data_IF_642080995224
#
_entry.id   IF_642080995224
#
_cell.length_a   1.000
_cell.length_b   1.000
_cell.length_c   1.000
_cell.angle_alpha   90.00
_cell.angle_beta   90.00
_cell.angle_gamma   90.00
#
_symmetry.space_group_name_H-M   'P 1'
#
loop_
_entity.id
_entity.type
_entity.pdbx_description
1 polymer ?
#
# COMPACT_ATOMS: atom_id res chain seq x y z
N UNK A 1 1.55 11.88 -20.09
CA UNK A 1 0.10 11.50 -19.53
C UNK A 1 -0.48 12.91 -18.74
N UNK A 2 -1.47 13.58 -19.80
CA UNK A 2 -2.02 14.56 -18.70
C UNK A 2 -3.19 14.00 -17.61
N UNK A 3 -3.22 14.19 -16.35
CA UNK A 3 -4.13 13.80 -15.42
C UNK A 3 -5.29 14.59 -14.86
N UNK A 4 -6.22 14.44 -14.37
CA UNK A 4 -7.52 15.17 -14.07
C UNK A 4 -7.07 16.09 -12.74
N UNK A 5 -7.37 17.24 -12.70
CA UNK A 5 -7.07 18.18 -11.85
C UNK A 5 -7.03 17.22 -10.78
N UNK A 6 -8.27 16.59 -10.03
CA UNK A 6 -9.09 15.78 -8.80
C UNK A 6 -7.66 14.76 -8.22
N UNK A 7 -6.95 14.28 -9.13
CA UNK A 7 -5.24 13.84 -8.44
C UNK A 7 -4.84 14.52 -7.46
N UNK A 8 -4.48 15.32 -7.97
CA UNK A 8 -3.78 17.05 -6.92
C UNK A 8 -4.37 16.74 -5.61
N UNK A 9 -5.75 16.57 -5.71
CA UNK A 9 -6.49 16.78 -4.55
C UNK A 9 -6.57 15.57 -3.44
N UNK A 10 -5.85 14.51 -4.08
CA UNK A 10 -5.85 13.08 -3.47
C UNK A 10 -5.10 13.38 -2.08
N UNK A 11 -5.33 13.02 -0.78
CA UNK A 11 -4.22 13.42 -0.06
C UNK A 11 -3.16 12.39 -0.35
N UNK A 12 -1.81 12.37 0.06
CA UNK A 12 -0.37 11.84 0.00
C UNK A 12 0.13 11.00 1.07
N UNK A 13 1.18 10.17 1.10
CA UNK A 13 1.38 9.34 2.03
C UNK A 13 3.05 9.26 2.26
N UNK A 14 3.57 9.85 2.91
CA UNK A 14 4.89 9.94 3.38
C UNK A 14 5.36 8.80 3.95
N UNK A 15 6.57 8.52 3.13
CA UNK A 15 7.37 7.15 3.98
C UNK A 15 8.85 7.42 3.87
N UNK A 16 9.77 6.96 5.20
CA UNK A 16 11.32 7.10 5.05
C UNK A 16 11.58 5.70 4.89
N UNK A 17 12.22 5.30 3.48
CA UNK A 17 12.95 4.55 3.42
C UNK A 17 14.54 4.49 3.21
N UNK A 18 15.33 3.71 4.65
CA UNK A 18 16.42 4.04 4.68
C UNK A 18 17.11 3.42 3.52
N UNK A 19 16.98 2.15 2.80
CA UNK A 19 17.75 2.08 1.42
C UNK A 19 17.45 2.83 0.63
N UNK A 20 16.45 3.79 0.02
CA UNK A 20 16.66 4.83 -0.79
C UNK A 20 17.43 5.65 -0.39
N UNK A 21 17.73 6.18 0.74
CA UNK A 21 18.60 7.30 1.50
C UNK A 21 20.21 6.65 1.02
N UNK A 22 20.27 5.12 1.48
CA UNK A 22 21.87 4.72 1.08
C UNK A 22 22.21 4.83 0.07
N UNK A 23 21.32 4.19 -0.89
CA UNK A 23 21.17 4.55 -2.87
C UNK A 23 21.35 5.62 -3.40
N UNK A 24 21.04 6.86 -2.50
CA UNK A 24 20.83 8.01 -2.80
C UNK A 24 19.68 8.18 -3.79
N UNK A 25 18.69 7.73 -3.90
CA UNK A 25 17.47 7.29 -4.81
C UNK A 25 16.46 8.55 -3.97
N UNK A 26 16.47 9.09 -2.52
CA UNK A 26 15.58 9.76 -2.16
C UNK A 26 16.63 10.44 -1.34
N UNK A 27 16.18 12.31 -1.49
CA UNK A 27 16.26 13.11 -0.75
C UNK A 27 16.31 12.22 1.24
N UNK A 28 17.15 12.75 2.11
CA UNK A 28 16.72 12.91 3.14
C UNK A 28 16.09 11.18 3.62
N UNK A 29 15.86 10.20 2.49
CA UNK A 29 15.18 8.97 2.46
C UNK A 29 13.88 9.16 3.02
N UNK A 30 13.26 10.38 2.27
CA UNK A 30 11.69 11.05 2.21
C UNK A 30 11.34 10.29 1.10
N UNK A 31 9.69 9.96 0.80
CA UNK A 31 9.37 9.23 -0.27
C UNK A 31 7.94 10.30 -0.24
N UNK A 32 7.12 11.21 -1.00
CA UNK A 32 6.11 11.50 -1.28
C UNK A 32 5.51 10.65 -2.04
N UNK A 33 4.37 9.16 -1.99
CA UNK A 33 3.59 8.58 -2.60
C UNK A 33 1.94 9.65 -3.04
N UNK A 34 1.85 9.93 -4.22
CA UNK A 34 1.01 10.28 -4.79
C UNK A 34 0.06 9.46 -4.89
N UNK A 35 -1.19 9.91 -5.20
CA UNK A 35 -2.41 8.72 -5.74
C UNK A 35 -1.82 8.42 -7.38
N UNK A 36 -1.53 9.37 -7.74
CA UNK A 36 -1.08 9.25 -9.19
C UNK A 36 -0.21 8.26 -9.62
N UNK A 37 0.89 7.93 -8.44
CA UNK A 37 1.65 6.66 -8.90
C UNK A 37 1.39 5.06 -8.56
N UNK A 38 0.31 5.59 -7.71
CA UNK A 38 -0.74 4.19 -7.16
C UNK A 38 -1.62 3.82 -9.04
N UNK A 39 -1.79 4.96 -9.76
CA UNK A 39 -2.39 4.68 -11.03
C UNK A 39 -1.53 4.53 -12.18
N UNK A 40 -0.67 5.24 -11.90
CA UNK A 40 0.71 4.79 -13.05
C UNK A 40 1.30 2.92 -13.00
N UNK A 41 0.80 2.94 -11.85
CA UNK A 41 1.42 1.05 -10.93
C UNK A 41 -0.19 -0.08 -11.93
N UNK A 42 -1.12 0.49 -11.69
CA UNK A 42 -2.36 -0.13 -12.22
C UNK A 42 -2.69 0.30 -13.77
N UNK A 43 -2.51 1.35 -14.14
CA UNK A 43 -2.33 1.78 -15.52
C UNK A 43 -3.87 2.55 -15.64
N UNK A 44 -4.98 2.72 -14.30
CA UNK A 44 -6.06 3.32 -14.81
C UNK A 44 -6.67 4.00 -13.06
N UNK A 45 -7.63 4.32 -12.77
CA UNK A 45 -8.22 4.28 -11.64
C UNK A 45 -9.59 4.20 -11.67
N UNK A 46 -9.35 2.90 -10.35
CA UNK A 46 -10.89 2.29 -9.84
C UNK A 46 -11.15 2.17 -8.54
N UNK A 47 -12.03 1.71 -7.92
CA UNK A 47 -12.33 1.76 -6.44
C UNK A 47 -11.47 0.64 -5.73
N UNK A 48 -11.02 -0.19 -6.48
CA UNK A 48 -10.17 -0.88 -6.15
C UNK A 48 -8.90 -0.35 -5.57
N UNK A 49 -8.27 0.07 -6.68
CA UNK A 49 -6.69 1.28 -7.01
C UNK A 49 -7.17 2.11 -5.59
N UNK A 50 -7.99 3.04 -5.43
CA UNK A 50 -8.21 3.92 -4.63
C UNK A 50 -8.51 3.33 -3.36
N UNK A 51 -9.04 2.27 -2.85
CA UNK A 51 -9.39 1.46 -1.87
C UNK A 51 -8.22 0.59 -1.24
N UNK A 52 -7.35 0.22 -2.14
CA UNK A 52 -5.76 -0.35 -1.55
C UNK A 52 -4.87 1.27 -1.04
N UNK A 53 -5.28 2.53 -1.91
CA UNK A 53 -4.34 3.67 -1.48
C UNK A 53 -4.84 4.20 0.06
N UNK A 54 -5.63 4.17 0.01
CA UNK A 54 -6.80 5.03 0.91
C UNK A 54 -7.04 3.89 2.24
N UNK A 55 -6.74 2.29 2.43
CA UNK A 55 -6.65 1.43 3.12
C UNK A 55 -4.51 1.06 3.85
N UNK A 56 -4.13 1.49 2.96
CA UNK A 56 -2.39 1.91 3.25
C UNK A 56 -2.47 3.29 3.80
N UNK A 57 -2.93 4.20 3.59
CA UNK A 57 -2.77 5.66 4.14
C UNK A 57 -3.54 5.28 5.57
N UNK A 58 -4.74 4.68 6.14
CA UNK A 58 -5.23 4.45 6.80
C UNK A 58 -4.32 3.86 8.01
N UNK A 59 -3.84 2.56 7.85
CA UNK A 59 -3.11 1.81 8.74
C UNK A 59 -1.87 2.44 8.99
N UNK A 60 -1.21 3.20 8.04
CA UNK A 60 0.04 3.65 8.47
C UNK A 60 -0.22 4.75 9.08
N UNK A 61 -0.81 5.62 9.36
CA UNK A 61 -1.33 6.58 10.44
C UNK A 61 -1.58 5.99 11.71
N UNK A 62 -2.55 4.59 11.79
CA UNK A 62 -3.10 4.51 13.00
C UNK A 62 -1.52 3.58 13.28
N UNK A 63 -1.06 3.10 12.42
CA UNK A 63 0.87 2.71 13.42
C UNK A 63 1.46 3.59 13.72
N UNK A 64 1.99 4.69 12.78
CA UNK A 64 2.89 5.76 13.61
C UNK A 64 2.11 6.92 13.24
N UNK A 65 1.34 7.06 14.33
CA UNK A 65 0.64 8.64 14.82
C UNK A 65 1.11 9.85 15.03
N UNK A 66 3.10 9.53 15.23
CA UNK A 66 3.84 11.06 15.82
C UNK A 66 5.13 10.69 15.15
N UNK A 67 5.07 10.03 14.16
CA UNK A 67 5.82 9.48 13.13
C UNK A 67 5.99 9.35 11.35
N UNK A 68 6.67 9.44 10.66
CA UNK A 68 6.58 9.50 9.60
C UNK A 68 6.83 7.31 9.34
N UNK A 69 5.92 6.53 9.11
CA UNK A 69 6.18 5.11 8.68
C UNK A 69 7.66 4.77 7.97
N UNK A 70 8.19 3.39 8.24
CA UNK A 70 9.39 3.36 7.82
C UNK A 70 9.05 2.28 6.46
N UNK A 71 9.67 2.35 5.91
CA UNK A 71 9.57 1.34 4.15
C UNK A 71 10.04 0.24 4.67
N UNK A 72 9.61 -0.91 4.24
CA UNK A 72 9.68 -2.28 4.84
C UNK A 72 10.09 -2.68 6.41
N UNK A 73 9.60 -1.94 6.35
CA UNK A 73 9.68 -2.16 8.45
C UNK A 73 8.10 -2.78 8.98
N UNK A 74 7.29 -2.71 7.80
CA UNK A 74 5.61 -3.56 7.69
C UNK A 74 5.12 -4.73 6.91
N UNK A 75 4.89 -5.46 7.84
CA UNK A 75 4.44 -7.02 7.81
C UNK A 75 2.27 -6.52 6.96
N UNK A 76 2.43 -7.07 6.04
CA UNK A 76 1.54 -7.15 5.07
C UNK A 76 0.64 -8.42 4.80
N UNK A 77 -0.88 -8.58 5.46
CA UNK A 77 -1.55 -9.96 5.02
C UNK A 77 -2.52 -9.93 4.74
N UNK A 78 -2.69 -10.31 3.23
CA UNK A 78 -4.09 -10.51 2.50
C UNK A 78 -4.92 -11.63 2.97
N UNK A 79 -5.83 -11.02 3.34
CA UNK A 79 -7.03 -11.95 3.60
C UNK A 79 -7.49 -13.41 2.71
N UNK A 80 -7.42 -13.25 1.78
CA UNK A 80 -7.68 -14.39 0.30
C UNK A 80 -6.31 -14.34 -0.07
N UNK A 81 -6.04 -15.53 -1.50
CA UNK A 81 -5.09 -15.63 -2.10
C UNK A 81 -4.83 -14.77 -3.27
N UNK A 82 -3.82 -14.90 -4.06
CA UNK A 82 -3.31 -13.61 -4.54
C UNK A 82 -4.75 -13.77 -5.85
N UNK A 83 -4.72 -14.76 -6.52
CA UNK A 83 -5.60 -14.99 -7.57
C UNK A 83 -6.46 -14.73 -7.59
N UNK A 84 -7.31 -14.26 -6.29
CA UNK A 84 -8.62 -14.38 -5.81
C UNK A 84 -9.03 -12.88 -6.41
N UNK A 85 -9.90 -12.81 -6.82
CA UNK A 85 -10.71 -11.26 -7.14
C UNK A 85 -9.73 -10.31 -7.27
N UNK A 86 -9.81 -9.21 -6.65
CA UNK A 86 -8.64 -8.16 -6.93
C UNK A 86 -7.33 -8.46 -5.84
N UNK A 87 -7.61 -8.82 -4.98
CA UNK A 87 -6.73 -9.11 -3.87
C UNK A 87 -5.33 -9.14 -4.73
N UNK A 88 -4.38 -9.85 -5.20
CA UNK A 88 -3.54 -9.61 -6.29
C UNK A 88 -2.82 -7.75 -6.38
N UNK A 89 -4.36 -6.84 -7.46
CA UNK A 89 -4.10 -5.32 -7.58
C UNK A 89 -4.12 -4.70 -6.36
N UNK A 90 -4.51 -5.50 -5.02
CA UNK A 90 -4.07 -3.97 -3.75
C UNK A 90 -2.80 -4.65 -3.42
N UNK A 91 -2.52 -6.11 -3.26
CA UNK A 91 -1.55 -6.27 -3.00
C UNK A 91 0.01 -5.47 -3.16
N UNK A 92 -0.22 -5.24 -4.98
CA UNK A 92 0.60 -4.71 -5.56
C UNK A 92 0.87 -2.92 -5.13
N UNK A 93 -0.50 -2.64 -5.02
CA UNK A 93 -0.46 -1.47 -4.29
C UNK A 93 0.47 -1.11 -3.10
N UNK A 94 -0.01 -1.89 -2.48
CA UNK A 94 0.54 -2.11 -1.01
C UNK A 94 2.21 -2.19 -0.75
N UNK A 95 2.50 -3.16 -1.88
CA UNK A 95 3.96 -3.35 -1.90
C UNK A 95 4.85 -1.96 -2.69
N UNK A 96 4.17 -0.88 -3.22
CA UNK A 96 4.66 -0.24 -3.90
C UNK A 96 5.04 1.09 -2.55
N UNK A 97 4.02 0.80 -1.53
CA UNK A 97 3.63 2.14 -0.98
C UNK A 97 4.82 1.85 0.60
N UNK A 98 4.41 0.18 0.88
CA UNK A 98 5.14 -0.09 2.19
C UNK A 98 6.45 -0.93 1.91
N UNK A 99 6.63 -1.32 0.52
CA UNK A 99 7.88 -2.07 0.72
C UNK A 99 7.68 -3.41 1.01
N UNK A 100 6.08 -3.94 1.12
CA UNK A 100 5.95 -5.21 1.73
C UNK A 100 6.07 -6.30 0.32
N UNK A 101 6.97 -7.41 0.26
CA UNK A 101 7.24 -7.79 -0.93
C UNK A 101 6.93 -9.58 -0.41
N UNK A 102 6.08 -10.05 -1.16
CA UNK A 102 6.35 -11.93 -1.12
C UNK A 102 8.18 -11.90 -1.46
N UNK A 103 8.48 -13.49 -1.79
CA UNK A 103 9.17 -14.24 -1.91
C UNK A 103 10.57 -13.79 -3.10
N UNK A 104 9.76 -12.74 -4.22
CA UNK A 104 10.68 -12.16 -4.63
C UNK A 104 10.85 -10.94 -4.71
N UNK A 105 10.77 -10.39 -3.64
CA UNK A 105 11.16 -8.98 -2.94
C UNK A 105 12.58 -8.72 -3.17
N UNK A 106 12.76 -7.49 -2.58
CA UNK A 106 14.50 -7.24 -2.88
C UNK A 106 15.15 -8.10 -1.26
N UNK A 107 16.08 -8.62 -1.27
CA UNK A 107 16.40 -9.30 -0.47
C UNK A 107 17.27 -8.48 0.92
N UNK A 108 17.57 -7.86 0.47
CA UNK A 108 18.87 -6.86 1.21
C UNK A 108 19.85 -7.01 0.91
N UNK A 109 20.34 -5.74 1.92
CA UNK A 109 22.15 -5.63 1.48
C UNK A 109 22.65 -6.56 2.89
N UNK A 110 23.59 -7.29 3.15
CA UNK A 110 23.88 -7.93 4.34
C UNK A 110 22.50 -8.30 4.91
N UNK A 111 22.42 -7.98 6.11
CA UNK A 111 21.17 -8.54 7.34
C UNK A 111 20.16 -6.94 7.12
N UNK A 112 20.17 -6.45 6.19
CA UNK A 112 19.29 -5.38 6.11
C UNK A 112 18.88 -4.70 4.94
N UNK A 113 17.44 -4.06 4.95
CA UNK A 113 16.57 -3.72 4.15
C UNK A 113 15.96 -4.80 3.09
N UNK A 114 15.64 -5.98 3.94
CA UNK A 114 14.54 -7.19 2.89
C UNK A 114 13.12 -6.25 3.02
N UNK A 115 13.09 -6.81 2.01
CA UNK A 115 11.45 -6.65 2.00
C UNK A 115 10.63 -7.99 1.28
N UNK A 116 11.58 -8.59 1.02
CA UNK A 116 11.46 -10.27 1.35
C UNK A 116 10.53 -10.95 1.77
N UNK A 117 9.06 -11.70 1.81
CA UNK A 117 8.50 -12.42 2.46
C UNK A 117 7.82 -11.54 4.02
N UNK A 118 8.00 -10.30 3.16
CA UNK A 118 6.85 -9.03 4.16
C UNK A 118 5.40 -9.22 3.56
N UNK A 119 5.00 -9.64 2.67
CA UNK A 119 3.99 -9.65 1.99
C UNK A 119 3.53 -11.19 2.14
N UNK A 120 1.60 -11.58 2.78
CA UNK A 120 1.82 -12.94 2.41
C UNK A 120 0.10 -12.50 2.36
N UNK A 121 -0.56 -13.97 1.32
CA UNK A 121 -1.57 -14.20 1.20
C UNK A 121 -2.16 -15.35 2.36
N UNK A 122 -3.36 -15.18 2.47
CA UNK A 122 -4.48 -16.41 3.08
C UNK A 122 -3.96 -17.51 1.88
N UNK A 123 -3.82 -18.66 1.85
CA UNK A 123 -4.23 -20.22 1.24
C UNK A 123 -5.60 -20.10 0.64
N UNK A 124 -6.64 -20.19 1.56
CA UNK A 124 -7.98 -19.45 0.94
C UNK A 124 -8.29 -18.73 1.43
N UNK A 125 -9.29 -18.65 1.06
CA UNK A 125 -10.51 -17.36 1.36
C UNK A 125 -10.95 -17.49 3.02
N UNK A 126 -10.89 -16.45 3.75
CA UNK A 126 -11.02 -16.77 5.05
C UNK A 126 -11.96 -15.65 5.46
N UNK A 127 -13.07 -15.65 4.40
CA UNK A 127 -13.91 -14.51 4.34
C UNK A 127 -14.35 -13.35 5.13
N UNK A 128 -12.44 -12.96 5.40
CA UNK A 128 -12.42 -11.88 6.03
C UNK A 128 -12.28 -10.83 4.96
N UNK A 129 -12.30 -9.58 5.16
CA UNK A 129 -12.17 -7.94 4.27
C UNK A 129 -11.25 -7.41 4.52
N UNK A 130 -10.54 -7.78 5.71
CA UNK A 130 -9.62 -6.70 6.10
C UNK A 130 -8.10 -7.47 6.02
N UNK A 131 -7.27 -5.97 5.55
CA UNK A 131 -5.78 -6.41 5.05
C UNK A 131 -5.23 -6.02 6.68
N UNK A 132 -4.72 -6.78 7.10
CA UNK A 132 -4.03 -6.77 8.41
C UNK A 132 -2.05 -6.28 8.03
N UNK A 133 -2.10 -5.16 8.75
CA UNK A 133 -0.64 -4.77 8.88
C UNK A 133 -0.07 -4.28 10.22
N UNK A 134 1.06 -5.11 10.38
CA UNK A 134 1.63 -5.15 11.05
C UNK A 134 3.36 -4.52 11.19
N UNK A 135 3.74 -4.00 12.35
CA UNK A 135 5.44 -3.39 12.39
C UNK A 135 5.96 -4.23 13.07
N UNK A 136 7.12 -4.72 12.48
CA UNK A 136 7.93 -6.12 12.83
C UNK A 136 8.63 -5.15 13.71
N UNK A 137 8.96 -4.23 14.65
CA UNK A 137 10.13 -3.43 15.51
C UNK A 137 9.66 -3.42 17.10
N UNK A 138 7.91 -3.61 16.78
CA UNK A 138 7.20 -3.33 18.13
C UNK A 138 6.10 -4.24 18.08
N UNK A 139 5.31 -5.12 17.10
CA UNK A 139 4.21 -6.21 16.62
C UNK A 139 3.04 -5.41 16.61
N UNK A 140 3.16 -3.91 17.18
CA UNK A 140 2.06 -2.79 16.85
C UNK A 140 0.96 -3.40 15.46
N UNK A 141 0.06 -3.48 15.50
CA UNK A 141 -0.78 -4.46 14.27
C UNK A 141 -2.12 -3.65 13.86
N UNK A 142 -3.03 -3.75 13.13
CA UNK A 142 -4.20 -3.25 12.54
C UNK A 142 -4.85 -3.82 11.76
N UNK A 143 -6.22 -4.17 11.35
CA UNK A 143 -6.95 -4.31 10.38
C UNK A 143 -7.95 -3.27 9.63
N UNK A 144 -7.71 -3.33 8.65
CA UNK A 144 -8.05 -2.30 8.01
C UNK A 144 -9.44 -2.99 6.68
N UNK A 145 -10.73 -2.78 6.77
CA UNK A 145 -11.52 -2.81 5.52
C UNK A 145 -11.39 -1.34 4.83
N UNK A 146 -11.97 -1.42 3.52
CA UNK A 146 -12.31 -0.18 2.96
C UNK A 146 -13.87 -0.92 2.43
N UNK A 147 -14.73 -0.30 2.75
CA UNK A 147 -16.15 0.16 2.04
C UNK A 147 -16.67 0.65 0.97
N UNK A 148 -16.55 0.58 -0.10
CA UNK A 148 -16.86 1.04 -1.59
C UNK A 148 -18.32 1.60 -1.43
N UNK A 149 -19.26 0.76 -0.26
CA UNK A 149 -20.40 0.84 -0.66
C UNK A 149 -20.51 2.17 0.17
N UNK A 150 -19.91 2.99 0.87
CA UNK A 150 -20.64 3.98 1.41
C UNK A 150 -19.81 5.41 0.71
N UNK A 151 -19.73 5.09 -0.44
CA UNK A 151 -19.21 5.91 -1.44
C UNK A 151 -20.29 6.51 -2.50
N UNK A 152 -21.27 7.78 -2.03
CA UNK A 152 -21.94 7.82 -3.34
C UNK A 152 -21.68 7.60 -4.84
N UNK A 153 -22.20 7.16 -5.89
CA UNK A 153 -21.54 6.98 -7.56
C UNK A 153 -21.71 8.82 -7.54
N UNK A 154 -20.68 8.91 -8.53
CA UNK A 154 -20.53 10.31 -9.11
C UNK A 154 -21.45 10.60 -10.42
N UNK A 155 -22.58 11.22 -10.78
CA UNK A 155 -23.69 11.23 -11.55
C UNK A 155 -22.81 11.80 -12.73
N UNK A 156 -21.55 12.18 -12.98
CA UNK A 156 -20.73 12.60 -14.25
C UNK A 156 -20.15 11.44 -14.87
N UNK A 157 -20.06 10.22 -14.27
CA UNK A 157 -19.32 9.39 -14.67
C UNK A 157 -20.44 8.35 -15.58
N UNK A 158 -19.57 8.54 -16.81
CA UNK A 158 -20.29 7.66 -17.57
C UNK A 158 -20.96 6.29 -17.79
N UNK A 159 -22.15 5.99 -18.03
CA UNK A 159 -22.52 4.58 -18.37
C UNK A 159 -21.99 3.72 -18.31
N UNK A 160 -21.78 2.20 -18.30
CA UNK A 160 -21.19 1.51 -18.26
C UNK A 160 -21.76 0.45 -19.79
#
# INVERSE_FOLDING_TARGET
MTFPSFFGAAPTILMRDPLAQLLGSATDGVIEYHYVDVVKLAGHSCPTVAGAFLTARAALKALYPDAIPERGNINVQMPAPEIQGTTGVVAQVLTLITGAATQGGFKGIGQRFGRNGLLSFASEDTNKLEVRFERLDTGAAVKVFFDAHRVPADATQPER
#
